data_IF_022148227106
#
_entry.id   IF_022148227106
#
_cell.length_a   1.000
_cell.length_b   1.000
_cell.length_c   1.000
_cell.angle_alpha   90.00
_cell.angle_beta   90.00
_cell.angle_gamma   90.00
#
_symmetry.space_group_name_H-M   'P 1'
#
loop_
_entity.id
_entity.type
_entity.pdbx_description
1 polymer ?
#
# COMPACT_ATOMS: atom_id res chain seq x y z
N UNK A 1 23.52 22.99 -14.23
CA UNK A 1 22.46 24.68 -13.21
C UNK A 1 21.48 23.23 -13.24
N UNK A 2 21.59 23.13 -11.40
CA UNK A 2 20.66 23.43 -10.47
C UNK A 2 20.15 21.20 -10.11
N UNK A 3 20.54 20.88 -9.00
CA UNK A 3 20.81 21.21 -7.65
C UNK A 3 21.40 20.28 -6.62
N UNK A 4 22.04 20.50 -5.80
CA UNK A 4 22.22 19.48 -4.76
C UNK A 4 21.70 18.83 -3.73
N UNK A 5 20.37 18.65 -4.39
CA UNK A 5 19.31 18.73 -3.07
C UNK A 5 18.62 17.07 -3.95
N UNK A 6 18.56 15.78 -3.29
CA UNK A 6 17.88 15.06 -2.97
C UNK A 6 17.11 14.24 -4.11
N UNK A 7 17.60 14.23 -5.35
CA UNK A 7 16.70 14.29 -6.58
C UNK A 7 16.29 12.80 -6.39
N UNK A 8 15.05 12.33 -7.32
CA UNK A 8 14.41 11.05 -7.13
C UNK A 8 15.82 10.43 -8.27
N UNK A 9 15.69 9.20 -7.41
CA UNK A 9 16.64 8.48 -8.72
C UNK A 9 16.72 8.04 -9.90
N UNK A 10 15.19 8.04 -9.72
CA UNK A 10 14.88 7.39 -11.60
C UNK A 10 13.51 7.66 -11.59
N UNK A 11 12.79 7.97 -12.49
CA UNK A 11 11.31 8.22 -13.01
C UNK A 11 10.34 7.06 -12.14
N UNK A 12 11.04 5.88 -11.94
CA UNK A 12 10.22 4.47 -11.31
C UNK A 12 10.27 4.77 -10.04
N UNK A 13 10.99 5.39 -9.39
CA UNK A 13 11.04 5.76 -7.70
C UNK A 13 9.84 5.87 -7.31
N UNK A 14 9.32 5.49 -6.61
CA UNK A 14 8.19 5.98 -5.28
C UNK A 14 8.09 6.31 -4.28
N UNK A 15 9.12 5.41 -3.21
CA UNK A 15 9.57 6.08 -2.13
C UNK A 15 11.35 5.64 -2.34
N UNK A 16 12.26 7.13 -1.71
CA UNK A 16 13.42 6.85 -1.90
C UNK A 16 14.00 7.92 -0.44
N UNK A 17 15.55 7.89 -0.51
CA UNK A 17 15.81 9.25 0.26
C UNK A 17 16.69 10.03 0.12
N UNK A 18 16.58 11.13 0.44
CA UNK A 18 17.18 12.55 -0.26
C UNK A 18 18.76 12.34 0.18
N UNK A 19 19.70 12.02 0.18
CA UNK A 19 20.87 11.83 0.55
C UNK A 19 21.85 11.25 -0.53
N UNK A 20 23.11 11.19 -0.42
CA UNK A 20 24.65 10.94 -1.07
C UNK A 20 24.51 9.53 -0.54
N UNK A 21 23.97 9.09 0.14
CA UNK A 21 24.22 7.36 0.51
C UNK A 21 22.53 6.78 1.48
N UNK A 22 21.75 7.13 0.86
CA UNK A 22 20.24 6.96 1.41
C UNK A 22 20.45 7.25 2.86
N UNK A 23 21.33 8.36 3.13
CA UNK A 23 21.73 8.79 4.89
C UNK A 23 20.22 9.83 4.91
N UNK A 24 19.78 10.40 3.80
CA UNK A 24 18.67 11.32 4.30
C UNK A 24 17.42 11.48 4.25
N UNK A 25 16.40 12.11 4.57
CA UNK A 25 15.00 12.28 4.65
C UNK A 25 14.32 11.04 3.68
N UNK A 26 13.62 10.13 4.03
CA UNK A 26 12.69 9.83 3.13
C UNK A 26 11.44 10.80 2.11
N UNK A 27 11.81 10.53 0.68
CA UNK A 27 11.05 11.24 -0.22
C UNK A 27 9.37 9.76 -0.88
N UNK A 28 8.54 10.36 -0.88
CA UNK A 28 7.14 9.69 -1.44
C UNK A 28 6.69 10.67 -2.56
N UNK A 29 6.68 9.66 -3.70
CA UNK A 29 5.76 10.38 -5.04
C UNK A 29 4.44 9.79 -5.16
N UNK A 30 3.37 9.67 -4.13
CA UNK A 30 2.32 9.30 -4.22
C UNK A 30 1.63 9.85 -5.95
N UNK A 31 1.83 10.78 -6.15
CA UNK A 31 1.08 10.94 -7.84
C UNK A 31 1.95 10.02 -8.45
N UNK A 32 2.78 9.45 -8.31
CA UNK A 32 3.58 8.91 -9.61
C UNK A 32 2.96 7.38 -9.07
N UNK A 33 2.64 6.69 -7.31
CA UNK A 33 2.04 5.71 -7.17
C UNK A 33 0.50 5.86 -7.63
N UNK A 34 -0.37 6.91 -7.58
CA UNK A 34 -1.98 6.49 -8.47
C UNK A 34 -1.50 6.07 -9.72
N UNK A 35 -0.93 7.11 -10.20
CA UNK A 35 -1.45 6.36 -12.17
C UNK A 35 -0.54 5.42 -12.24
N UNK A 36 0.45 4.91 -11.24
CA UNK A 36 1.36 3.07 -11.23
C UNK A 36 -0.29 2.49 -11.71
N UNK A 37 -1.19 2.99 -9.90
CA UNK A 37 -2.06 1.91 -9.74
C UNK A 37 -3.27 1.72 -11.21
N UNK A 38 -3.17 3.08 -11.20
CA UNK A 38 -4.56 3.22 -12.50
C UNK A 38 -3.59 2.33 -13.77
N UNK A 39 -2.88 2.10 -14.58
CA UNK A 39 -2.01 1.24 -15.25
C UNK A 39 -2.17 0.40 -15.59
N UNK A 40 -1.71 -0.56 -13.71
CA UNK A 40 -1.41 -2.05 -13.85
C UNK A 40 -3.13 -2.05 -13.06
N UNK A 41 -4.11 -1.77 -13.18
CA UNK A 41 -5.87 -1.94 -12.71
C UNK A 41 -5.71 -2.37 -10.89
N UNK A 42 -5.06 -1.84 -10.47
CA UNK A 42 -5.39 -1.22 -9.00
C UNK A 42 -6.50 -0.19 -8.69
N UNK A 43 -7.37 -0.17 -7.83
CA UNK A 43 -7.94 0.56 -7.61
C UNK A 43 -7.14 2.06 -6.39
N UNK A 44 -6.93 2.86 -6.88
CA UNK A 44 -6.41 3.62 -5.91
C UNK A 44 -7.67 4.60 -4.86
N UNK A 45 -6.93 4.26 -3.80
CA UNK A 45 -7.75 5.00 -2.71
C UNK A 45 -6.89 5.80 -1.69
N UNK A 46 -7.44 7.00 -0.78
CA UNK A 46 -6.87 7.12 0.01
C UNK A 46 -7.78 7.24 1.63
N UNK A 47 -6.94 6.90 2.85
CA UNK A 47 -7.90 6.85 4.05
C UNK A 47 -7.06 7.63 5.34
N UNK A 48 -7.78 8.10 5.68
CA UNK A 48 -6.86 8.27 6.89
C UNK A 48 -7.12 7.58 8.06
N UNK A 49 -6.22 7.06 8.79
CA UNK A 49 -5.91 6.38 9.56
C UNK A 49 -5.46 7.02 11.13
N UNK A 50 -5.93 6.41 11.97
CA UNK A 50 -5.32 6.50 13.83
C UNK A 50 -4.91 4.94 13.92
N UNK A 51 -3.56 4.81 13.46
CA UNK A 51 -2.78 3.66 13.85
C UNK A 51 -2.14 3.39 15.25
N UNK A 52 -2.64 3.21 16.02
CA UNK A 52 -1.83 3.33 17.50
C UNK A 52 -0.31 2.02 17.57
N UNK A 53 -0.51 1.35 16.67
CA UNK A 53 0.53 0.41 16.52
C UNK A 53 1.82 1.35 15.48
N UNK A 54 1.35 2.18 14.55
CA UNK A 54 1.98 3.14 13.72
C UNK A 54 2.72 4.72 14.09
N UNK A 55 1.66 4.81 14.89
CA UNK A 55 1.76 6.32 15.32
C UNK A 55 0.74 7.20 16.13
N UNK A 56 1.12 8.04 16.79
CA UNK A 56 -0.03 8.56 17.63
C UNK A 56 -0.79 9.43 16.76
N UNK A 57 -0.65 10.36 15.24
CA UNK A 57 -0.93 11.00 14.66
C UNK A 57 -1.26 10.64 13.39
N UNK A 58 -2.60 10.60 13.27
CA UNK A 58 -3.47 10.59 12.01
C UNK A 58 -2.74 10.81 10.69
N UNK A 59 -2.31 9.34 10.02
CA UNK A 59 -1.53 10.09 8.82
C UNK A 59 -2.69 9.98 7.26
N UNK A 60 -2.29 10.28 6.31
CA UNK A 60 -2.78 9.77 4.91
C UNK A 60 -2.47 8.66 4.37
N UNK A 61 -2.70 7.47 4.30
CA UNK A 61 -2.36 6.23 3.85
C UNK A 61 -3.06 6.28 2.16
N UNK A 62 -1.88 5.60 1.16
CA UNK A 62 -2.17 6.16 -0.22
C UNK A 62 -2.67 4.47 -0.32
N UNK A 63 -3.25 3.92 -0.48
CA UNK A 63 -3.82 2.22 -0.94
C UNK A 63 -4.09 2.10 -2.17
N UNK A 64 -3.51 0.95 -3.00
CA UNK A 64 -3.61 0.56 -4.10
C UNK A 64 -4.11 -1.55 -3.96
N UNK A 65 -5.34 -1.15 -4.19
CA UNK A 65 -6.66 -2.08 -4.09
C UNK A 65 -6.40 -3.35 -5.52
N UNK A 66 -6.01 -4.18 -5.54
CA UNK A 66 -6.16 -5.09 -6.25
C UNK A 66 -7.43 -6.41 -6.29
N UNK A 67 -8.02 -5.96 -5.28
CA UNK A 67 -9.25 -7.12 -5.03
C UNK A 67 -10.22 -7.11 -4.13
N UNK A 68 -11.44 -6.73 -4.34
CA UNK A 68 -12.17 -6.94 -2.99
C UNK A 68 -12.82 -8.37 -2.74
N UNK A 69 -13.68 -8.13 -1.56
CA UNK A 69 -14.65 -9.32 -0.90
C UNK A 69 -15.97 -8.25 -1.15
N UNK A 70 -17.18 -9.24 -1.05
CA UNK A 70 -18.21 -8.65 -0.50
C UNK A 70 -18.60 -9.22 0.75
N UNK A 71 -18.62 -8.21 1.86
CA UNK A 71 -19.23 -8.39 3.34
C UNK A 71 -20.69 -9.35 3.26
N UNK A 72 -20.72 -9.54 4.34
CA UNK A 72 -22.11 -10.18 4.55
C UNK A 72 -22.82 -9.10 4.87
N UNK A 73 -24.16 -9.06 4.34
CA UNK A 73 -25.17 -8.49 5.24
C UNK A 73 -25.58 -8.40 6.58
N UNK A 74 -25.42 -7.23 7.52
CA UNK A 74 -25.29 -7.56 8.60
C UNK A 74 -26.68 -6.58 9.36
N UNK A 75 -27.30 -7.24 9.93
CA UNK A 75 -28.90 -6.37 10.79
C UNK A 75 -27.97 -5.67 11.65
N UNK A 76 -28.40 -4.09 11.84
CA UNK A 76 -27.99 -4.15 13.08
C UNK A 76 -28.65 -3.02 13.91
N UNK A 77 -29.07 -3.66 15.13
CA UNK A 77 -30.26 -3.13 15.98
C UNK A 77 -29.68 -2.36 16.85
N UNK A 78 -30.12 -1.04 17.05
CA UNK A 78 -29.66 0.24 17.72
C UNK A 78 -31.27 0.55 18.21
N UNK A 79 -31.38 0.76 19.34
CA UNK A 79 -32.49 1.39 19.84
C UNK A 79 -34.49 0.81 19.62
N UNK A 80 -34.17 -0.47 19.73
CA UNK A 80 -35.07 -1.15 18.88
C UNK A 80 -35.82 -0.79 17.41
N UNK A 81 -34.47 0.00 16.85
CA UNK A 81 -34.85 -0.42 15.45
C UNK A 81 -33.95 -1.08 14.57
N UNK A 82 -34.46 -1.95 13.80
CA UNK A 82 -33.46 -3.09 12.54
C UNK A 82 -33.39 -2.25 11.26
N UNK A 83 -32.09 -2.21 11.08
CA UNK A 83 -31.35 -1.40 10.17
C UNK A 83 -30.71 -2.65 9.23
N UNK A 84 -30.95 -3.43 8.07
CA UNK A 84 -30.41 -4.07 7.05
C UNK A 84 -29.38 -3.33 6.58
N UNK A 85 -28.03 -3.42 7.00
CA UNK A 85 -26.79 -2.58 6.21
C UNK A 85 -26.94 -3.37 4.82
N UNK A 86 -26.96 -3.16 3.52
CA UNK A 86 -26.33 -3.53 2.34
C UNK A 86 -25.05 -4.45 2.21
N UNK A 87 -24.89 -5.13 1.66
CA UNK A 87 -22.91 -6.23 1.81
C UNK A 87 -22.35 -5.03 1.22
N UNK A 88 -21.14 -4.50 2.32
CA UNK A 88 -20.50 -3.62 1.59
C UNK A 88 -19.32 -3.99 1.27
N UNK A 89 -18.81 -3.58 0.33
CA UNK A 89 -17.53 -4.63 -0.09
C UNK A 89 -16.56 -3.42 0.24
N UNK A 90 -15.25 -4.37 0.53
CA UNK A 90 -14.71 -4.44 1.36
C UNK A 90 -12.77 -4.66 0.58
N UNK A 91 -11.53 -3.94 0.63
CA UNK A 91 -10.29 -4.35 0.27
C UNK A 91 -10.16 -5.56 0.88
N UNK A 92 -9.97 -6.67 -0.05
CA UNK A 92 -9.72 -8.07 0.37
C UNK A 92 -7.69 -8.31 0.25
N UNK A 93 -7.07 -7.23 -0.74
CA UNK A 93 -5.64 -7.62 -0.95
C UNK A 93 -5.45 -5.93 -1.87
N UNK A 94 -4.35 -5.54 -0.82
CA UNK A 94 -3.78 -4.34 -1.32
C UNK A 94 -2.57 -4.00 -0.58
N UNK A 95 -2.07 -3.37 -0.92
CA UNK A 95 -0.50 -2.39 -0.52
C UNK A 95 -0.93 -1.14 -0.05
N UNK A 96 -1.04 -0.76 1.28
CA UNK A 96 -1.08 0.65 1.80
C UNK A 96 0.46 1.16 2.03
N UNK A 97 0.54 2.57 2.24
CA UNK A 97 1.66 3.32 2.11
C UNK A 97 1.59 4.57 2.32
N UNK A 98 2.46 5.06 3.96
CA UNK A 98 2.33 6.52 3.94
C UNK A 98 3.81 7.04 3.14
N UNK A 99 3.68 8.80 3.81
CA UNK A 99 4.73 9.59 3.48
C UNK A 99 6.48 8.93 4.60
N UNK A 100 6.08 8.05 5.49
CA UNK A 100 7.13 7.88 6.12
C UNK A 100 7.83 6.49 5.63
N UNK A 101 7.13 6.20 4.46
CA UNK A 101 7.20 4.56 3.93
C UNK A 101 6.77 3.51 4.92
N UNK A 102 6.25 3.59 5.79
CA UNK A 102 5.32 2.65 6.45
C UNK A 102 4.70 2.02 5.34
N UNK A 103 4.67 0.78 4.94
CA UNK A 103 4.11 -0.04 4.29
C UNK A 103 3.73 -1.29 4.88
N UNK A 104 1.85 -1.50 4.59
CA UNK A 104 1.28 -2.66 4.73
C UNK A 104 0.91 -3.15 2.92
N UNK A 105 1.22 -4.66 3.34
CA UNK A 105 0.85 -5.65 2.41
C UNK A 105 -0.09 -6.19 2.98
N UNK A 106 -1.88 -6.60 2.40
CA UNK A 106 -2.80 -7.70 2.61
C UNK A 106 -2.65 -8.60 1.34
N UNK A 107 -1.61 -9.19 1.33
CA UNK A 107 -2.30 -10.79 0.36
C UNK A 107 -2.95 -11.42 0.59
N UNK A 108 -3.40 -12.70 -0.14
CA UNK A 108 -4.63 -13.87 -0.02
C UNK A 108 -4.07 -14.55 1.21
N UNK A 109 -2.95 -14.49 1.39
CA UNK A 109 -2.58 -15.44 2.81
C UNK A 109 -1.38 -15.01 3.47
N UNK A 110 -1.18 -13.95 3.25
CA UNK A 110 -0.15 -13.07 3.61
C UNK A 110 -0.21 -11.58 4.62
N UNK A 111 -0.08 -11.30 5.56
CA UNK A 111 0.07 -9.81 5.86
C UNK A 111 1.60 -9.61 6.17
N UNK A 112 1.25 -8.29 6.12
CA UNK A 112 2.68 -7.98 6.28
C UNK A 112 2.97 -6.23 6.57
N UNK A 113 3.60 -6.12 7.46
CA UNK A 113 3.74 -4.48 7.55
C UNK A 113 5.61 -4.08 7.70
N UNK A 114 5.64 -3.43 6.90
CA UNK A 114 7.03 -3.46 6.40
C UNK A 114 7.83 -1.79 6.81
N UNK A 115 8.88 -1.17 7.33
CA UNK A 115 9.52 0.30 7.10
C UNK A 115 10.32 -0.12 5.56
N UNK A 116 9.72 0.85 5.09
CA UNK A 116 10.04 0.95 3.56
C UNK A 116 11.21 1.96 3.39
N UNK A 117 12.74 1.95 2.98
CA UNK A 117 13.80 2.89 2.65
C UNK A 117 13.32 3.44 0.96
N UNK A 118 13.25 2.41 0.38
CA UNK A 118 12.78 2.29 -1.04
C UNK A 118 12.00 1.14 -1.70
N UNK A 119 11.02 2.05 -2.72
CA UNK A 119 10.30 0.97 -3.29
C UNK A 119 9.89 2.32 -4.55
N UNK A 120 10.52 0.87 -5.73
CA UNK A 120 10.35 1.03 -7.21
C UNK A 120 9.38 0.50 -7.96
N UNK A 121 8.78 0.78 -9.08
CA UNK A 121 7.84 -0.05 -9.50
C UNK A 121 8.39 -0.55 -10.78
N UNK A 122 8.25 -1.83 -11.05
CA UNK A 122 9.29 -2.28 -12.23
C UNK A 122 7.72 -3.32 -13.01
N UNK A 123 7.20 -2.62 -14.17
CA UNK A 123 6.07 -3.25 -14.52
C UNK A 123 5.04 -3.18 -13.52
N UNK A 124 4.44 -4.18 -13.47
CA UNK A 124 3.35 -5.02 -12.10
C UNK A 124 4.13 -5.35 -10.94
N UNK A 125 5.33 -5.25 -11.02
CA UNK A 125 6.44 -5.45 -9.50
C UNK A 125 6.72 -4.11 -8.74
N UNK A 126 6.43 -4.46 -7.40
CA UNK A 126 7.09 -3.78 -6.71
C UNK A 126 8.61 -4.06 -5.86
N UNK A 127 9.16 -3.75 -6.36
CA UNK A 127 10.84 -3.59 -5.50
C UNK A 127 10.56 -2.71 -4.43
N UNK A 128 11.15 -3.74 -3.05
CA UNK A 128 11.53 -3.17 -1.71
C UNK A 128 12.45 -3.24 -1.60
N UNK A 129 13.31 -1.98 -0.82
CA UNK A 129 14.04 -2.25 0.29
C UNK A 129 13.91 -1.40 1.25
N UNK A 130 13.88 -2.48 2.66
CA UNK A 130 13.20 -1.93 3.91
C UNK A 130 14.14 -1.38 4.75
N UNK A 131 14.57 -0.84 5.78
CA UNK A 131 15.22 0.43 6.58
C UNK A 131 16.65 -0.88 7.49
N UNK A 132 15.90 -2.03 7.79
CA UNK A 132 16.94 -2.93 7.91
C UNK A 132 17.76 -3.63 6.27
N UNK A 133 17.34 -3.31 5.97
CA UNK A 133 18.53 -3.66 4.26
C UNK A 133 17.87 -4.67 3.34
N UNK A 134 16.99 -5.55 4.12
CA UNK A 134 15.98 -6.62 3.43
C UNK A 134 15.91 -6.12 1.91
N UNK A 135 15.63 -6.72 1.07
CA UNK A 135 14.79 -6.31 -0.35
C UNK A 135 14.09 -7.47 -0.35
N UNK A 136 12.69 -7.20 -0.73
CA UNK A 136 11.50 -8.16 -1.29
C UNK A 136 11.02 -7.39 -2.67
N UNK A 137 10.36 -8.59 -3.13
CA UNK A 137 9.33 -7.99 -4.61
C UNK A 137 8.01 -8.61 -4.51
N UNK A 138 7.68 -8.05 -4.80
CA UNK A 138 5.67 -8.48 -4.99
C UNK A 138 5.45 -8.43 -6.22
N UNK A 139 5.12 -9.19 -6.96
CA UNK A 139 4.42 -9.45 -8.26
C UNK A 139 2.87 -9.03 -7.71
N UNK A 140 2.28 -7.87 -7.77
CA UNK A 140 0.62 -7.46 -7.81
C UNK A 140 -0.13 -8.27 -8.78
N UNK A 141 0.02 -8.59 -9.65
CA UNK A 141 -1.05 -9.74 -10.41
C UNK A 141 -1.37 -10.82 -9.90
N UNK A 142 -0.52 -11.58 -8.55
CA UNK A 142 -0.27 -11.99 -7.37
C UNK A 142 -1.36 -11.53 -6.29
N UNK A 143 -1.87 -10.78 -6.02
CA UNK A 143 -2.89 -9.96 -5.37
C UNK A 143 -4.09 -9.52 -6.23
N UNK A 144 -4.03 -9.73 -7.68
CA UNK A 144 -5.29 -9.36 -8.20
C UNK A 144 -6.40 -11.04 -8.15
N UNK A 145 -5.69 -12.20 -8.46
CA UNK A 145 -6.04 -13.45 -8.62
C UNK A 145 -5.91 -14.54 -7.67
N UNK A 146 -6.75 -14.76 -6.64
CA UNK A 146 -6.76 -15.39 -6.05
C UNK A 146 -6.21 -16.61 -6.17
N UNK A 147 -5.12 -17.06 -5.79
CA UNK A 147 -4.39 -18.64 -5.80
C UNK A 147 -5.54 -19.88 -5.85
N UNK A 148 -5.40 -20.61 -6.69
CA UNK A 148 -6.00 -21.98 -6.89
C UNK A 148 -5.61 -22.90 -5.40
N UNK A 149 -6.98 -22.86 -4.76
CA UNK A 149 -6.24 -24.27 -3.55
C UNK A 149 -5.65 -25.02 -4.06
N UNK A 150 -4.72 -25.63 -4.20
CA UNK A 150 -3.78 -26.52 -4.08
C UNK A 150 -3.92 -27.06 -3.18
N UNK A 151 -4.88 -28.37 -3.25
CA UNK A 151 -5.56 -29.46 -2.33
C UNK A 151 -4.10 -30.18 -1.74
N UNK A 152 -3.52 -29.71 -0.56
CA UNK A 152 -2.77 -30.33 0.15
C UNK A 152 -3.17 -31.60 0.55
#
# INVERSE_FOLDING_TARGET
MGGLFGSKPSDAHVVWRSGRDNDGKKRFDFEYLELWAAHFGADYEEWERVDHARGDEPRRQHVCVFARTRGDQTAVSLGGESWDMGAVEKPRTFVEIDEAGMLRLQGWTTEATLDVDELVVDGATLKLRTADGETKSVDTRKLATRPDRETA
#
